data_IF_744592196770
#
_entry.id   IF_744592196770
#
_cell.length_a   1.000
_cell.length_b   1.000
_cell.length_c   1.000
_cell.angle_alpha   90.00
_cell.angle_beta   90.00
_cell.angle_gamma   90.00
#
_symmetry.space_group_name_H-M   'P 1'
#
loop_
_entity.id
_entity.type
_entity.pdbx_description
1 polymer ?
#
# COMPACT_ATOMS: atom_id res chain seq x y z
N UNK A 1 -9.30 -5.66 -23.19
CA UNK A 1 -9.06 -7.09 -22.55
C UNK A 1 -9.25 -8.28 -23.06
N UNK A 2 -8.14 -8.84 -22.96
CA UNK A 2 -8.14 -10.46 -23.84
C UNK A 2 -7.94 -11.45 -22.62
N UNK A 3 -9.82 -12.54 -22.60
CA UNK A 3 -9.94 -13.67 -22.04
C UNK A 3 -9.41 -15.06 -22.73
N UNK A 4 -9.50 -15.92 -21.96
CA UNK A 4 -8.57 -17.08 -22.60
C UNK A 4 -9.31 -18.18 -22.05
N UNK A 5 -9.19 -19.20 -22.20
CA UNK A 5 -9.63 -20.38 -21.47
C UNK A 5 -8.33 -21.24 -21.40
N UNK A 6 -7.96 -21.74 -20.23
CA UNK A 6 -6.81 -22.74 -19.96
C UNK A 6 -7.70 -23.60 -18.56
N UNK A 7 -6.66 -24.54 -18.68
CA UNK A 7 -6.58 -25.83 -17.14
C UNK A 7 -5.38 -25.55 -15.99
N UNK A 8 -6.00 -25.30 -15.00
CA UNK A 8 -4.89 -25.40 -14.13
C UNK A 8 -4.32 -26.78 -14.19
N UNK A 9 -2.95 -26.62 -14.10
CA UNK A 9 -2.16 -27.88 -14.24
C UNK A 9 -1.80 -28.12 -12.51
N UNK A 10 -1.31 -26.63 -11.48
CA UNK A 10 -1.16 -27.57 -10.39
C UNK A 10 -1.05 -26.21 -9.21
N UNK A 11 -1.60 -26.38 -8.12
CA UNK A 11 -1.40 -24.98 -6.77
C UNK A 11 -0.09 -24.51 -6.92
N UNK A 12 0.55 -23.80 -7.15
CA UNK A 12 2.21 -23.69 -6.50
C UNK A 12 2.35 -22.91 -5.41
N UNK A 13 1.10 -22.00 -5.07
CA UNK A 13 0.78 -21.64 -3.47
C UNK A 13 -0.25 -21.32 -3.13
N UNK A 14 -0.55 -21.52 -1.65
CA UNK A 14 -2.32 -21.03 -1.52
C UNK A 14 -1.97 -20.21 -0.22
N UNK A 15 -2.42 -19.42 0.03
CA UNK A 15 -2.64 -18.78 1.32
C UNK A 15 -4.57 -17.99 1.20
N UNK A 16 -4.63 -17.54 2.26
CA UNK A 16 -6.16 -17.06 2.60
C UNK A 16 -6.18 -15.60 1.77
N UNK A 17 -7.40 -15.90 0.85
CA UNK A 17 -8.05 -15.08 -0.18
C UNK A 17 -6.91 -15.21 -1.78
N UNK A 18 -5.88 -15.66 -2.00
CA UNK A 18 -4.49 -16.06 -3.40
C UNK A 18 -4.52 -17.31 -3.03
N UNK A 19 -4.54 -17.85 -4.40
CA UNK A 19 -3.40 -18.98 -5.30
C UNK A 19 -2.56 -18.92 -6.02
N UNK A 20 -1.80 -18.97 -6.07
CA UNK A 20 -1.14 -19.41 -7.37
C UNK A 20 -0.81 -19.90 -7.80
N UNK A 21 -1.17 -20.60 -9.48
CA UNK A 21 -1.62 -21.48 -10.00
C UNK A 21 -0.92 -21.62 -11.59
N UNK A 22 -0.20 -22.69 -11.75
CA UNK A 22 0.85 -23.38 -13.01
C UNK A 22 -0.62 -23.51 -14.02
N UNK A 23 -0.72 -22.82 -14.70
CA UNK A 23 -2.28 -23.03 -16.19
C UNK A 23 -2.00 -23.31 -17.76
N UNK A 24 -1.96 -24.09 -18.02
CA UNK A 24 -2.07 -24.58 -19.38
C UNK A 24 -2.71 -23.48 -20.25
N UNK A 25 -2.16 -22.74 -21.04
CA UNK A 25 -2.93 -21.88 -21.97
C UNK A 25 -1.96 -22.20 -23.31
N UNK A 26 -3.09 -21.90 -24.72
CA UNK A 26 -2.52 -21.72 -25.59
C UNK A 26 -1.26 -20.88 -26.40
N UNK A 27 -0.06 -21.69 -26.05
CA UNK A 27 1.36 -21.50 -26.51
C UNK A 27 2.39 -21.73 -24.88
N UNK A 28 1.36 -23.07 -24.00
CA UNK A 28 1.93 -23.11 -23.49
C UNK A 28 1.63 -23.15 -21.95
N UNK A 29 2.83 -23.45 -20.76
CA UNK A 29 2.47 -23.18 -19.38
C UNK A 29 3.09 -22.01 -19.21
N UNK A 30 2.03 -21.20 -18.00
CA UNK A 30 2.11 -20.02 -17.92
C UNK A 30 1.84 -19.78 -16.09
N UNK A 31 1.58 -18.95 -15.27
CA UNK A 31 1.50 -18.84 -14.05
C UNK A 31 0.18 -17.56 -14.34
N UNK A 32 -0.70 -17.75 -13.30
CA UNK A 32 -1.95 -17.22 -13.18
C UNK A 32 -2.00 -17.19 -11.33
N UNK A 33 -2.86 -15.89 -11.18
CA UNK A 33 -3.27 -15.29 -9.81
C UNK A 33 -4.75 -16.08 -9.91
N UNK A 34 -5.31 -16.52 -8.57
CA UNK A 34 -6.75 -16.95 -8.62
C UNK A 34 -7.01 -16.02 -7.10
N UNK A 35 -7.59 -15.12 -7.33
CA UNK A 35 -8.64 -14.30 -5.76
C UNK A 35 -9.45 -15.37 -5.57
N UNK A 36 -9.64 -16.00 -4.81
CA UNK A 36 -10.45 -17.21 -4.10
C UNK A 36 -11.35 -16.25 -3.78
N UNK A 37 -11.67 -15.22 -3.03
CA UNK A 37 -12.59 -14.23 -2.59
C UNK A 37 -13.66 -13.54 -3.86
N UNK A 38 -13.19 -14.15 -5.00
CA UNK A 38 -14.05 -13.47 -6.17
C UNK A 38 -14.17 -14.84 -7.67
N UNK A 39 -13.24 -15.68 -7.38
CA UNK A 39 -13.63 -16.84 -8.34
C UNK A 39 -14.05 -18.06 -8.06
N UNK A 40 -13.77 -18.49 -6.26
CA UNK A 40 -13.88 -19.24 -5.53
C UNK A 40 -11.93 -20.03 -5.75
N UNK A 41 -11.60 -21.33 -4.88
CA UNK A 41 -10.52 -21.92 -5.32
C UNK A 41 -10.66 -22.86 -6.24
N UNK A 42 -9.18 -22.90 -7.05
CA UNK A 42 -9.57 -23.95 -8.01
C UNK A 42 -8.98 -25.50 -7.61
N UNK A 43 -8.76 -26.50 -8.40
CA UNK A 43 -8.42 -27.53 -8.58
C UNK A 43 -7.71 -28.12 -9.42
N UNK A 44 -6.70 -28.63 -9.72
CA UNK A 44 -6.02 -29.05 -10.34
C UNK A 44 -6.85 -30.09 -11.84
N UNK A 45 -6.70 -29.83 -13.29
CA UNK A 45 -7.28 -30.41 -14.00
C UNK A 45 -8.28 -29.44 -14.15
N UNK A 46 -8.39 -28.28 -13.60
CA UNK A 46 -10.01 -27.34 -13.68
C UNK A 46 -9.73 -26.58 -14.70
N UNK A 47 -10.88 -26.48 -15.87
CA UNK A 47 -10.79 -25.43 -16.87
C UNK A 47 -10.84 -24.07 -15.83
N UNK A 48 -10.23 -22.79 -16.38
CA UNK A 48 -10.84 -21.55 -15.52
C UNK A 48 -10.20 -20.64 -17.30
N UNK A 49 -11.38 -18.81 -17.06
CA UNK A 49 -11.43 -18.18 -17.82
C UNK A 49 -10.08 -17.27 -17.52
N UNK A 50 -8.90 -16.76 -18.04
CA UNK A 50 -8.12 -16.24 -17.68
C UNK A 50 -8.09 -14.66 -18.50
N UNK A 51 -7.92 -13.66 -17.69
CA UNK A 51 -7.31 -12.41 -18.00
C UNK A 51 -5.47 -12.56 -18.44
N UNK A 52 -5.60 -12.48 -19.78
CA UNK A 52 -4.13 -12.44 -20.12
C UNK A 52 -3.41 -10.97 -20.81
N UNK A 53 -4.77 -10.22 -21.00
CA UNK A 53 -3.97 -8.98 -20.87
C UNK A 53 -2.71 -8.22 -20.61
N UNK A 54 -2.38 -8.24 -19.26
CA UNK A 54 -1.17 -7.43 -18.74
C UNK A 54 0.27 -8.36 -19.13
N UNK A 55 0.47 -9.92 -19.15
CA UNK A 55 1.02 -10.47 -19.93
C UNK A 55 1.41 -10.17 -21.13
N UNK A 56 0.26 -10.36 -22.17
CA UNK A 56 0.44 -10.20 -23.42
C UNK A 56 0.67 -9.08 -24.04
N UNK A 57 0.44 -7.64 -23.21
CA UNK A 57 1.24 -6.21 -23.50
C UNK A 57 2.61 -6.28 -22.74
N UNK A 58 3.66 -7.50 -21.66
CA UNK A 58 4.71 -7.69 -21.79
C UNK A 58 4.79 -6.43 -20.40
N UNK A 59 3.57 -6.33 -19.14
CA UNK A 59 3.16 -5.25 -18.56
C UNK A 59 4.07 -6.03 -17.09
N UNK A 60 4.86 -4.97 -16.45
CA UNK A 60 5.72 -5.77 -15.24
C UNK A 60 5.15 -6.14 -14.20
N UNK A 61 3.74 -6.50 -14.46
CA UNK A 61 2.85 -6.85 -13.06
C UNK A 61 2.71 -8.33 -12.61
N UNK A 62 4.49 -8.67 -12.44
CA UNK A 62 4.47 -10.14 -11.96
C UNK A 62 3.91 -11.66 -12.99
N UNK A 63 3.98 -10.89 -14.07
CA UNK A 63 4.24 -12.29 -15.73
C UNK A 63 3.06 -12.75 -15.13
N UNK A 64 2.03 -12.40 -13.91
CA UNK A 64 0.82 -13.86 -14.07
C UNK A 64 -0.45 -13.34 -14.77
N UNK A 65 -0.91 -14.07 -15.57
CA UNK A 65 -2.35 -13.99 -15.59
C UNK A 65 -3.35 -14.01 -14.40
N UNK A 66 -4.54 -13.77 -14.76
CA UNK A 66 -6.06 -13.44 -13.17
C UNK A 66 -6.76 -14.73 -13.56
N UNK A 67 -7.43 -15.19 -12.99
CA UNK A 67 -8.18 -16.30 -13.14
C UNK A 67 -9.52 -15.44 -13.20
N UNK A 68 -10.76 -15.36 -13.85
CA UNK A 68 -11.70 -14.37 -14.24
C UNK A 68 -13.12 -15.63 -13.31
N UNK A 69 -12.76 -16.64 -13.96
CA UNK A 69 -14.05 -17.15 -13.74
C UNK A 69 -13.30 -19.15 -14.18
N UNK A 70 -13.90 -20.11 -13.51
CA UNK A 70 -13.62 -21.45 -13.63
C UNK A 70 -14.90 -21.79 -14.21
N UNK A 71 -14.48 -22.69 -15.25
CA UNK A 71 -15.33 -23.32 -16.71
C UNK A 71 -16.30 -24.43 -16.54
N UNK A 72 -16.59 -25.43 -15.75
CA UNK A 72 -17.53 -25.69 -15.15
C UNK A 72 -19.12 -25.19 -15.06
N UNK A 73 -19.42 -23.94 -14.42
CA UNK A 73 -20.22 -23.36 -14.28
C UNK A 73 -21.33 -23.05 -12.86
N UNK A 74 -19.62 -23.61 -12.12
CA UNK A 74 -20.13 -23.82 -10.70
C UNK A 74 -20.49 -22.41 -10.20
N UNK A 75 -21.76 -22.27 -9.52
CA UNK A 75 -22.16 -21.41 -8.75
C UNK A 75 -21.10 -20.97 -7.56
N UNK A 76 -20.82 -19.69 -7.24
CA UNK A 76 -19.88 -19.13 -6.28
C UNK A 76 -20.62 -17.90 -5.78
N UNK A 77 -20.65 -19.03 -3.80
CA UNK A 77 -21.12 -17.26 -3.30
C UNK A 77 -20.18 -17.08 -1.82
N UNK A 78 -19.60 -16.36 -1.54
CA UNK A 78 -19.05 -15.51 -0.35
C UNK A 78 -19.69 -14.46 0.23
N UNK A 79 -20.98 -14.42 0.88
CA UNK A 79 -21.39 -13.13 1.02
C UNK A 79 -20.95 -12.92 2.45
N UNK A 80 -19.61 -11.86 2.44
CA UNK A 80 -19.40 -11.04 3.29
C UNK A 80 -20.22 -10.64 4.95
N UNK A 81 -21.88 -10.65 4.30
CA UNK A 81 -22.70 -10.02 5.50
C UNK A 81 -23.07 -8.20 4.93
N UNK A 82 -22.28 -7.32 4.52
CA UNK A 82 -22.38 -6.38 4.06
C UNK A 82 -23.39 -5.79 2.95
N UNK A 83 -23.42 -4.54 2.48
CA UNK A 83 -23.96 -4.09 1.39
C UNK A 83 -23.42 -3.36 0.80
N UNK A 84 -22.06 -3.04 0.88
CA UNK A 84 -21.09 -1.96 0.13
C UNK A 84 -20.45 -2.79 -0.71
N UNK A 85 -20.73 -1.95 -2.09
CA UNK A 85 -19.77 -2.72 -2.56
C UNK A 85 -18.30 -1.78 -3.17
N UNK A 86 -17.72 -3.07 -3.91
CA UNK A 86 -16.33 -2.90 -4.15
C UNK A 86 -16.42 -3.09 -5.66
N UNK A 87 -15.11 -3.03 -6.50
CA UNK A 87 -15.25 -2.98 -7.71
C UNK A 87 -16.48 -2.50 -8.56
N UNK A 88 -17.08 -1.47 -8.39
CA UNK A 88 -18.77 -1.20 -8.40
C UNK A 88 -18.47 -1.35 -9.54
N UNK A 89 -19.83 -1.84 -10.12
CA UNK A 89 -20.50 -1.98 -11.79
C UNK A 89 -19.12 -2.24 -12.71
N UNK A 90 -18.27 -3.58 -12.56
CA UNK A 90 -17.88 -4.23 -13.04
C UNK A 90 -18.45 -6.05 -13.14
N UNK A 91 -18.02 -6.38 -14.04
CA UNK A 91 -18.52 -7.70 -13.60
C UNK A 91 -18.18 -9.49 -12.18
N UNK A 92 -16.72 -8.17 -11.82
CA UNK A 92 -16.21 -8.69 -10.81
C UNK A 92 -16.62 -7.87 -9.26
N UNK A 93 -17.80 -6.91 -9.25
CA UNK A 93 -17.92 -6.43 -8.30
C UNK A 93 -18.29 -7.75 -6.62
N UNK A 94 -17.87 -7.39 -6.01
CA UNK A 94 -18.24 -7.84 -4.80
C UNK A 94 -19.01 -7.06 -3.51
N UNK A 95 -19.78 -7.31 -2.77
CA UNK A 95 -19.74 -7.19 -1.62
C UNK A 95 -18.58 -6.79 -0.69
N UNK A 96 -18.58 -6.31 0.55
CA UNK A 96 -17.73 -6.60 1.93
C UNK A 96 -18.87 -5.36 3.02
N UNK A 97 -18.10 -6.02 3.97
CA UNK A 97 -18.88 -5.97 5.45
C UNK A 97 -18.03 -4.70 5.44
N UNK A 98 -18.05 -3.51 5.32
CA UNK A 98 -17.22 -1.60 5.06
C UNK A 98 -17.74 -1.41 7.12
N UNK A 99 -16.38 -1.59 7.59
CA UNK A 99 -16.84 -0.66 8.90
C UNK A 99 -17.98 0.31 9.65
N UNK A 100 -18.51 1.20 8.63
CA UNK A 100 -19.68 2.28 8.89
C UNK A 100 -20.69 1.30 8.37
N UNK A 101 -21.09 0.78 8.40
CA UNK A 101 -22.34 -0.04 7.68
C UNK A 101 -23.02 -0.93 9.59
N UNK A 102 -24.16 -0.18 9.28
CA UNK A 102 -24.76 -0.64 10.83
C UNK A 102 -24.67 -2.12 11.06
N UNK A 103 -24.81 -3.18 10.15
CA UNK A 103 -24.45 -4.43 10.54
C UNK A 103 -22.81 -4.70 10.72
N UNK A 104 -22.03 -4.12 11.02
CA UNK A 104 -20.45 -3.92 10.95
C UNK A 104 -20.47 -3.75 12.81
N UNK A 105 -19.83 -4.77 13.59
CA UNK A 105 -19.42 -4.59 14.70
C UNK A 105 -18.92 -3.71 15.28
N UNK A 106 -18.58 -2.71 14.19
CA UNK A 106 -17.09 -1.51 14.77
C UNK A 106 -18.31 -0.50 14.55
N UNK A 107 -19.43 -0.19 14.36
CA UNK A 107 -20.52 0.72 13.27
C UNK A 107 -21.16 1.60 14.53
N UNK A 108 -20.79 1.22 15.98
CA UNK A 108 -21.17 2.46 16.97
C UNK A 108 -19.74 2.79 16.90
N UNK A 109 -18.79 2.42 17.47
CA UNK A 109 -17.16 3.03 17.39
C UNK A 109 -17.34 3.94 16.35
N UNK A 110 -17.45 4.25 15.45
CA UNK A 110 -17.20 5.11 14.14
C UNK A 110 -17.96 5.59 13.50
N UNK A 111 -19.12 5.59 14.46
CA UNK A 111 -20.68 6.85 13.88
C UNK A 111 -20.63 7.96 14.24
N UNK A 112 -20.09 8.40 15.01
CA UNK A 112 -19.13 9.63 15.40
C UNK A 112 -18.23 9.91 15.28
N UNK A 113 -16.78 9.12 15.21
CA UNK A 113 -15.22 9.45 15.31
C UNK A 113 -14.97 10.48 13.88
N UNK A 114 -14.47 11.10 14.39
CA UNK A 114 -14.32 12.14 12.95
C UNK A 114 -12.39 12.85 13.94
N UNK A 115 -11.87 12.36 14.76
CA UNK A 115 -10.47 12.42 14.94
C UNK A 115 -9.46 11.81 15.47
N UNK A 116 -8.40 11.53 14.89
CA UNK A 116 -7.48 10.74 15.07
C UNK A 116 -6.61 10.93 16.26
N UNK A 117 -6.66 11.98 17.06
CA UNK A 117 -5.84 12.10 18.69
C UNK A 117 -4.51 12.05 18.47
N UNK A 118 -4.05 12.94 16.90
CA UNK A 118 -2.84 13.27 16.73
C UNK A 118 -2.26 12.18 16.33
N UNK A 119 -2.60 10.54 15.99
CA UNK A 119 -1.74 9.37 15.23
C UNK A 119 -1.25 10.02 14.21
N UNK A 120 0.24 9.36 14.22
CA UNK A 120 1.08 9.33 12.67
C UNK A 120 0.77 8.47 12.11
N UNK A 121 0.29 9.74 10.31
CA UNK A 121 0.02 8.37 9.47
C UNK A 121 1.16 8.85 8.46
N UNK A 122 1.79 7.92 8.37
CA UNK A 122 2.93 8.27 7.36
C UNK A 122 2.62 7.91 5.62
N UNK A 123 2.47 9.01 5.13
CA UNK A 123 2.26 8.77 3.62
C UNK A 123 3.12 8.65 2.36
N UNK A 124 2.64 7.18 1.96
CA UNK A 124 3.56 6.72 1.16
C UNK A 124 3.34 6.87 -0.50
N UNK A 125 4.12 7.55 -1.18
CA UNK A 125 4.11 7.57 -2.96
C UNK A 125 4.03 5.94 -3.28
N UNK A 126 4.72 4.80 -2.84
CA UNK A 126 4.40 3.75 -3.04
C UNK A 126 4.24 2.32 -2.20
N UNK A 127 3.76 1.36 -2.94
CA UNK A 127 3.77 0.42 -1.92
C UNK A 127 4.87 -0.84 -1.41
N UNK A 128 5.81 -0.40 -2.11
CA UNK A 128 7.31 -0.56 -1.42
C UNK A 128 8.18 0.06 0.08
N UNK A 129 7.26 0.98 -0.06
CA UNK A 129 7.96 1.83 1.33
C UNK A 129 7.28 1.60 2.64
N UNK A 130 6.19 0.63 2.55
CA UNK A 130 5.23 0.06 3.67
C UNK A 130 6.32 -0.88 4.68
N UNK A 131 6.88 -1.65 3.79
CA UNK A 131 8.04 -2.34 4.61
C UNK A 131 8.81 -1.59 4.95
N UNK A 132 9.58 -0.96 4.97
CA UNK A 132 10.98 -0.21 5.21
C UNK A 132 10.78 0.60 6.49
N UNK A 133 9.26 1.46 6.46
CA UNK A 133 8.72 2.04 7.06
C UNK A 133 7.84 1.36 8.51
N UNK A 134 7.22 0.24 8.55
CA UNK A 134 6.91 -0.61 9.48
C UNK A 134 7.95 -1.14 10.26
N UNK A 135 9.05 -1.67 9.59
CA UNK A 135 9.77 -1.93 10.29
C UNK A 135 11.36 -1.15 10.80
N UNK A 136 11.18 0.19 10.15
CA UNK A 136 11.92 0.89 11.48
C UNK A 136 10.94 1.56 12.22
N UNK A 137 9.54 1.66 12.54
CA UNK A 137 8.70 1.70 13.44
C UNK A 137 8.83 0.76 14.55
N UNK A 138 8.80 -0.46 13.95
CA UNK A 138 8.86 -1.58 15.14
C UNK A 138 10.13 -1.70 15.82
N UNK A 139 11.28 -1.16 15.37
CA UNK A 139 12.59 -0.99 15.28
C UNK A 139 12.34 -0.54 16.71
N UNK A 140 12.37 1.11 16.46
CA UNK A 140 12.10 2.32 17.23
C UNK A 140 11.16 2.32 18.41
N UNK A 141 10.13 1.28 18.13
CA UNK A 141 9.23 1.09 19.23
C UNK A 141 8.28 -0.39 18.96
N UNK A 142 9.13 -1.38 19.69
CA UNK A 142 8.79 -2.59 19.32
C UNK A 142 7.47 -3.35 20.00
N UNK A 143 6.62 -2.40 20.53
CA UNK A 143 5.54 -2.64 21.31
C UNK A 143 4.25 -2.06 20.38
N UNK A 144 4.57 -1.14 19.86
CA UNK A 144 3.99 -0.10 19.10
C UNK A 144 3.12 -0.60 17.72
N UNK A 145 1.46 -0.64 17.58
CA UNK A 145 0.61 -1.06 17.02
C UNK A 145 1.01 -0.46 15.47
N UNK A 146 1.30 -1.04 14.30
CA UNK A 146 1.17 -0.55 13.32
C UNK A 146 0.09 -0.98 12.32
N UNK A 147 -0.48 -0.15 11.53
CA UNK A 147 -1.74 -0.49 10.79
C UNK A 147 -1.74 0.18 9.19
N UNK A 148 -1.64 -0.71 8.47
CA UNK A 148 -1.37 -0.53 7.15
C UNK A 148 -2.76 -0.21 5.83
N UNK A 149 -3.05 1.07 5.90
CA UNK A 149 -4.07 1.46 4.86
C UNK A 149 -3.84 1.20 3.34
N UNK A 150 -4.38 0.32 2.24
CA UNK A 150 -4.38 0.52 1.28
C UNK A 150 -5.29 1.05 0.75
N UNK A 151 -5.03 2.18 -0.25
CA UNK A 151 -5.72 2.56 -1.55
C UNK A 151 -6.06 2.33 -2.80
N UNK A 152 -7.12 2.84 -3.71
CA UNK A 152 -7.35 2.10 -4.72
C UNK A 152 -6.49 2.18 -5.94
N UNK A 153 -5.53 3.56 -5.93
CA UNK A 153 -4.77 4.24 -6.93
C UNK A 153 -3.78 2.97 -7.63
N UNK A 154 -3.82 1.74 -7.64
CA UNK A 154 -3.12 0.25 -7.73
C UNK A 154 -4.05 -0.69 -7.72
N UNK A 155 -2.89 -2.10 -7.22
CA UNK A 155 -3.80 -2.99 -7.29
C UNK A 155 -5.15 -2.95 -5.85
N UNK A 156 -5.91 -3.39 -6.25
CA UNK A 156 -7.60 -3.25 -5.08
C UNK A 156 -7.49 -4.74 -4.34
N UNK A 157 -7.15 -5.84 -4.76
CA UNK A 157 -6.78 -6.48 -3.93
C UNK A 157 -5.60 -6.61 -3.17
N UNK A 158 -5.85 -6.70 -1.24
CA UNK A 158 -4.65 -6.80 -0.71
C UNK A 158 -3.93 -8.13 -0.95
N UNK A 159 -4.66 -8.93 -1.21
CA UNK A 159 -4.24 -10.53 -1.02
C UNK A 159 -2.94 -10.57 -2.36
N UNK A 160 -2.94 -10.11 -3.48
CA UNK A 160 -1.80 -9.67 -4.53
C UNK A 160 -0.30 -9.52 -3.72
N UNK A 161 -0.05 -8.49 -2.43
CA UNK A 161 1.08 -8.52 -1.87
C UNK A 161 1.43 -9.66 -1.09
N UNK A 162 2.24 -10.19 -1.57
CA UNK A 162 3.44 -11.26 -0.64
C UNK A 162 3.78 -10.54 0.71
N UNK A 163 4.41 -9.46 0.39
CA UNK A 163 5.24 -8.52 1.47
C UNK A 163 3.89 -8.14 2.73
N UNK A 164 3.16 -7.72 2.30
CA UNK A 164 1.74 -7.93 3.25
C UNK A 164 1.44 -8.87 3.92
N UNK A 165 1.82 -9.75 3.41
CA UNK A 165 0.86 -11.45 4.13
C UNK A 165 2.44 -11.74 5.08
N UNK A 166 3.37 -11.40 4.71
CA UNK A 166 5.09 -11.94 5.26
C UNK A 166 4.92 -10.85 6.37
N UNK A 167 4.41 -9.17 5.76
CA UNK A 167 4.66 -8.74 7.35
C UNK A 167 3.51 -8.86 8.44
N UNK A 168 2.58 -9.32 8.07
CA UNK A 168 1.05 -9.86 8.87
C UNK A 168 2.09 -10.72 9.77
N UNK A 169 2.65 -11.68 9.26
CA UNK A 169 3.26 -13.18 9.47
C UNK A 169 3.81 -12.63 10.89
N UNK A 170 5.05 -11.98 10.52
CA UNK A 170 6.40 -11.52 11.03
C UNK A 170 5.99 -10.46 12.36
N UNK A 171 5.08 -9.79 12.56
CA UNK A 171 4.39 -9.05 13.29
C UNK A 171 5.37 -7.46 13.38
N UNK A 172 5.50 -7.26 11.70
CA UNK A 172 5.73 -5.72 11.43
C UNK A 172 4.58 -5.15 11.32
N UNK A 173 3.36 -5.48 10.71
CA UNK A 173 2.17 -4.80 10.80
C UNK A 173 0.94 -5.55 11.35
N UNK A 174 0.49 -5.02 12.52
CA UNK A 174 -0.59 -5.24 13.37
C UNK A 174 -2.56 -5.65 12.82
N UNK A 175 -2.12 -5.04 11.66
CA UNK A 175 -3.63 -4.83 11.06
C UNK A 175 -3.88 -4.27 9.91
N UNK A 176 -4.68 -4.44 8.63
CA UNK A 176 -4.74 -3.65 7.27
C UNK A 176 -6.44 -3.41 7.44
N UNK A 177 -6.53 -1.93 6.57
CA UNK A 177 -7.78 -1.78 5.79
C UNK A 177 -7.64 -1.40 4.67
N UNK A 178 -8.87 -1.85 4.16
CA UNK A 178 -8.57 -1.59 2.39
C UNK A 178 -9.72 -0.56 2.06
N UNK A 179 -9.44 0.89 1.27
CA UNK A 179 -10.59 1.75 1.48
C UNK A 179 -10.50 2.04 0.18
N UNK A 180 -11.59 2.61 -0.17
CA UNK A 180 -12.36 2.99 -1.38
C UNK A 180 -12.76 1.72 -2.34
N UNK A 181 -11.98 1.04 -3.88
CA UNK A 181 -12.55 0.16 -4.20
C UNK A 181 -11.08 -0.89 -4.09
N UNK A 182 -10.54 -0.91 -2.86
CA UNK A 182 -9.16 -1.75 -2.92
C UNK A 182 -9.95 -2.92 -1.90
N UNK A 183 -10.24 -3.72 -1.50
CA UNK A 183 -10.64 -5.21 -0.79
C UNK A 183 -9.57 -5.72 -0.60
N UNK A 184 -10.27 -6.93 0.42
CA UNK A 184 -9.57 -8.17 1.09
C UNK A 184 -8.82 -7.50 2.66
N UNK A 185 -8.80 -6.58 3.22
CA UNK A 185 -7.87 -5.90 4.24
C UNK A 185 -9.06 -6.88 5.34
N UNK A 186 -7.93 -6.43 7.02
CA UNK A 186 -8.93 -7.01 8.21
C UNK A 186 -10.35 -6.61 8.04
N UNK A 187 -9.71 -5.02 8.15
CA UNK A 187 -11.63 -4.14 7.74
C UNK A 187 -11.37 -3.67 6.39
N UNK A 188 -12.78 -3.41 6.21
CA UNK A 188 -13.10 -2.64 4.93
C UNK A 188 -13.64 -1.06 4.93
N UNK A 189 -13.11 -0.38 3.92
CA UNK A 189 -13.59 1.50 4.35
C UNK A 189 -14.10 1.72 3.52
N UNK A 190 -15.37 2.76 3.50
CA UNK A 190 -15.79 3.14 2.00
C UNK A 190 -14.98 4.33 1.84
N UNK A 191 -14.18 4.99 2.26
CA UNK A 191 -13.45 6.14 2.12
C UNK A 191 -11.69 5.79 2.89
N UNK A 192 -10.58 6.65 2.33
CA UNK A 192 -9.62 6.52 3.14
C UNK A 192 -9.59 7.25 4.53
N UNK A 193 -10.56 8.51 4.70
CA UNK A 193 -10.61 9.04 5.84
C UNK A 193 -11.41 7.99 6.81
N UNK A 194 -12.66 7.63 6.37
CA UNK A 194 -12.72 6.26 7.37
C UNK A 194 -12.10 5.23 7.64
N UNK A 195 -11.21 4.57 6.77
CA UNK A 195 -10.00 3.74 7.41
C UNK A 195 -8.97 4.07 7.81
N UNK A 196 -8.26 5.39 7.58
CA UNK A 196 -7.66 6.30 8.95
C UNK A 196 -8.40 6.35 10.38
N UNK A 197 -9.57 6.58 10.24
CA UNK A 197 -10.49 6.36 12.08
C UNK A 197 -10.47 5.05 12.05
N UNK A 198 -10.88 4.11 11.30
CA UNK A 198 -10.93 2.68 11.90
C UNK A 198 -9.64 2.06 11.97
N UNK A 199 -8.50 2.63 11.63
CA UNK A 199 -6.67 1.89 11.71
C UNK A 199 -6.63 2.75 12.97
N UNK A 200 -7.14 3.82 13.78
CA UNK A 200 -6.68 4.10 14.97
C UNK A 200 -7.81 3.79 16.03
N UNK A 201 -8.93 3.61 15.83
CA UNK A 201 -9.72 3.24 16.63
C UNK A 201 -10.39 1.97 17.13
N UNK A 202 -10.95 1.54 15.86
CA UNK A 202 -10.97 -0.20 16.18
C UNK A 202 -9.22 -1.16 15.77
N UNK A 203 -8.73 -0.69 15.03
CA UNK A 203 -7.00 -1.51 15.34
C UNK A 203 -6.29 -1.24 16.86
N UNK A 204 -6.76 0.49 17.05
CA UNK A 204 -5.99 0.93 18.21
C UNK A 204 -4.68 1.07 17.67
N UNK A 205 -4.20 1.82 16.14
CA UNK A 205 -3.22 2.03 15.94
C UNK A 205 -2.32 3.41 16.69
N UNK A 206 -0.92 2.80 16.97
CA UNK A 206 -0.42 4.03 17.12
C UNK A 206 0.75 4.36 16.02
N UNK A 207 0.71 3.93 15.01
CA UNK A 207 0.88 4.38 13.79
C UNK A 207 -0.16 3.74 12.36
N UNK A 208 -0.22 4.63 11.59
CA UNK A 208 -0.89 4.32 10.37
C UNK A 208 0.21 4.71 9.08
N UNK A 209 0.50 3.11 8.30
CA UNK A 209 1.18 3.09 7.28
C UNK A 209 0.30 3.78 6.24
N UNK A 210 -0.26 4.66 5.12
CA UNK A 210 -0.77 4.39 4.26
C UNK A 210 -0.20 4.62 2.47
N UNK A 211 -0.69 3.88 2.05
CA UNK A 211 0.40 3.50 0.67
C UNK A 211 -0.71 2.76 -0.60
N UNK A 212 -0.89 3.21 -1.53
CA UNK A 212 -1.40 2.24 -2.67
C UNK A 212 -1.07 1.27 -2.65
N UNK A 213 -1.54 -0.30 -3.53
CA UNK A 213 -1.42 -0.97 -3.60
C UNK A 213 -0.30 -1.72 -4.59
N UNK A 214 0.43 -2.80 -4.79
CA UNK A 214 1.48 -3.02 -5.92
C UNK A 214 1.30 -2.74 -7.08
N UNK A 215 2.27 -2.19 -8.07
CA UNK A 215 2.04 -2.20 -9.12
C UNK A 215 1.21 -0.65 -9.75
N UNK A 216 2.02 0.38 -9.33
CA UNK A 216 1.96 1.73 -9.35
C UNK A 216 1.52 2.21 -10.89
N UNK A 217 0.72 2.64 -11.38
CA UNK A 217 0.51 3.52 -12.94
C UNK A 217 1.73 4.50 -12.55
N UNK A 218 2.36 4.43 -13.79
CA UNK A 218 2.96 5.89 -14.03
C UNK A 218 2.97 6.44 -15.74
N UNK A 219 2.72 7.02 -16.04
CA UNK A 219 3.07 7.93 -17.44
C UNK A 219 4.16 9.57 -17.33
N UNK A 220 4.37 9.99 -18.30
CA UNK A 220 5.07 11.07 -18.75
C UNK A 220 4.60 12.24 -18.08
N UNK A 221 2.82 12.32 -17.85
CA UNK A 221 2.30 13.42 -17.36
C UNK A 221 2.72 13.71 -16.01
N UNK A 222 2.36 15.17 -16.12
CA UNK A 222 2.72 15.71 -14.19
C UNK A 222 1.83 14.72 -13.28
N UNK A 223 0.74 14.30 -13.21
CA UNK A 223 -0.22 14.12 -12.28
C UNK A 223 -0.64 12.45 -12.79
N UNK A 224 -0.31 12.17 -13.91
CA UNK A 224 -0.95 10.58 -14.55
C UNK A 224 0.11 9.36 -13.97
N UNK A 225 0.02 9.45 -12.50
CA UNK A 225 0.83 8.66 -11.20
C UNK A 225 0.11 8.29 -10.44
N UNK A 226 -0.02 6.95 -9.73
CA UNK A 226 -0.85 6.74 -8.18
C UNK A 226 0.04 7.44 -7.32
N UNK A 227 1.14 7.69 -7.37
CA UNK A 227 2.23 8.59 -6.07
C UNK A 227 1.59 10.01 -5.83
N UNK A 228 0.28 9.75 -6.86
CA UNK A 228 -0.65 11.43 -6.17
C UNK A 228 -1.22 11.05 -4.76
N UNK A 229 -1.59 10.24 -4.64
CA UNK A 229 -2.11 9.32 -3.58
C UNK A 229 -1.82 9.78 -2.26
N UNK A 230 -0.28 9.60 -2.17
CA UNK A 230 0.27 10.71 -0.60
C UNK A 230 0.05 11.34 -0.37
N UNK A 231 0.30 12.56 -1.79
CA UNK A 231 -0.27 13.96 -1.18
C UNK A 231 -1.81 13.92 -0.92
N UNK A 232 -2.83 13.44 -1.14
CA UNK A 232 -4.23 12.84 -0.81
C UNK A 232 -4.39 12.57 0.85
N UNK A 233 -3.25 11.90 0.71
CA UNK A 233 -3.22 10.68 2.42
C UNK A 233 -2.88 11.53 3.29
N UNK A 234 -1.86 12.98 3.05
CA UNK A 234 -1.81 13.81 3.59
C UNK A 234 -2.49 14.86 4.46
N UNK A 235 -3.60 15.22 3.23
CA UNK A 235 -5.01 16.32 3.03
C UNK A 235 -5.55 15.27 4.43
N UNK A 236 -6.01 13.84 4.01
CA UNK A 236 -7.24 13.23 4.94
C UNK A 236 -6.62 12.71 6.38
N UNK A 237 -5.24 12.72 6.33
CA UNK A 237 -4.77 12.77 7.88
C UNK A 237 -4.96 14.12 8.84
N UNK A 238 -4.29 14.98 7.99
CA UNK A 238 -4.88 16.25 8.67
C UNK A 238 -6.37 16.77 9.17
N UNK A 239 -7.26 16.44 7.55
CA UNK A 239 -8.58 16.77 8.34
C UNK A 239 -9.21 16.11 9.48
N UNK A 240 -8.40 15.16 9.89
CA UNK A 240 -8.95 14.18 10.92
C UNK A 240 -8.50 14.30 12.06
N UNK A 241 -6.76 15.84 11.84
CA UNK A 241 -6.76 15.93 13.38
C UNK A 241 -4.93 14.98 13.27
N UNK A 242 -4.68 14.28 12.59
CA UNK A 242 -3.72 13.37 12.56
C UNK A 242 -2.91 13.68 12.52
N UNK A 243 -1.35 13.46 12.24
CA UNK A 243 -0.01 13.87 12.01
C UNK A 243 0.32 13.44 10.92
N UNK A 244 0.49 13.85 9.97
CA UNK A 244 1.23 13.01 8.45
C UNK A 244 2.44 13.75 8.44
N UNK A 245 3.42 12.33 8.07
CA UNK A 245 4.32 12.29 7.61
C UNK A 245 4.34 11.41 6.07
N UNK A 246 5.54 12.54 5.78
CA UNK A 246 5.90 11.99 4.30
C UNK A 246 6.90 11.60 3.96
N UNK A 247 7.20 10.25 3.52
CA UNK A 247 7.81 9.37 3.00
C UNK A 247 8.39 9.81 1.13
N UNK A 248 9.49 10.38 1.42
CA UNK A 248 10.39 10.24 0.13
C UNK A 248 10.09 9.57 -0.57
N UNK A 249 9.60 9.36 -1.86
CA UNK A 249 10.52 8.61 -3.04
C UNK A 249 12.12 9.18 -3.40
N UNK A 250 12.86 8.50 -3.32
CA UNK A 250 14.29 8.60 -4.05
C UNK A 250 14.90 7.73 -4.20
N UNK A 251 15.81 7.90 -5.27
CA UNK A 251 16.77 6.58 -6.02
C UNK A 251 17.94 7.16 -6.56
N UNK A 252 18.76 6.90 -6.47
CA UNK A 252 19.96 7.06 -7.29
C UNK A 252 21.00 6.39 -8.13
N UNK A 253 20.02 4.84 -8.49
CA UNK A 253 20.45 3.64 -9.12
C UNK A 253 19.62 3.97 -10.41
N UNK A 254 19.22 4.97 -10.83
CA UNK A 254 18.19 4.48 -12.16
C UNK A 254 19.47 5.58 -12.96
N UNK A 255 19.84 4.09 -14.03
CA UNK A 255 20.65 5.42 -15.43
C UNK A 255 20.51 6.29 -15.83
N UNK A 256 18.81 6.84 -15.64
CA UNK A 256 18.62 8.18 -16.46
C UNK A 256 18.58 9.27 -15.99
N UNK A 257 19.77 9.89 -15.34
CA UNK A 257 19.74 10.95 -14.82
C UNK A 257 18.91 12.07 -14.11
N UNK A 258 17.96 12.46 -15.05
CA UNK A 258 16.59 12.99 -14.28
C UNK A 258 15.40 12.59 -13.54
N UNK A 259 15.88 10.76 -13.53
CA UNK A 259 15.57 9.97 -11.73
C UNK A 259 16.24 9.65 -11.35
N UNK A 260 17.22 10.55 -11.16
CA UNK A 260 18.13 10.27 -9.86
C UNK A 260 17.56 11.75 -8.65
N UNK A 261 17.95 11.51 -7.75
CA UNK A 261 17.38 12.24 -6.71
C UNK A 261 15.95 11.69 -5.99
N UNK A 262 15.27 13.21 -5.66
CA UNK A 262 13.73 13.09 -5.03
C UNK A 262 13.14 12.64 -6.26
N UNK A 263 12.41 11.51 -6.43
CA UNK A 263 11.59 11.63 -7.34
C UNK A 263 10.25 12.94 -7.83
N UNK A 264 10.00 13.13 -9.08
CA UNK A 264 8.96 14.08 -9.84
C UNK A 264 7.64 13.72 -8.94
N UNK A 265 7.57 12.07 -8.66
CA UNK A 265 6.07 11.78 -7.79
C UNK A 265 5.94 12.73 -6.32
N UNK A 266 6.74 12.54 -5.66
CA UNK A 266 7.14 13.44 -4.27
C UNK A 266 6.80 14.61 -4.53
N UNK A 267 8.07 15.28 -5.38
CA UNK A 267 8.04 16.40 -5.27
C UNK A 267 5.90 17.07 -6.17
N UNK A 268 5.47 16.28 -6.58
CA UNK A 268 3.72 16.75 -7.10
C UNK A 268 2.92 16.58 -6.11
N UNK A 269 3.34 15.40 -5.32
CA UNK A 269 2.60 15.02 -4.25
C UNK A 269 2.48 16.41 -3.01
N UNK A 270 3.86 17.07 -2.66
CA UNK A 270 3.69 17.46 -1.48
C UNK A 270 3.51 18.73 -2.37
N UNK A 271 4.48 18.94 -3.50
CA UNK A 271 4.24 20.68 -3.90
C UNK A 271 2.86 21.26 -4.39
N UNK A 272 1.64 20.18 -5.25
CA UNK A 272 0.78 20.23 -5.20
C UNK A 272 -0.33 19.68 -4.74
N UNK A 273 -0.22 18.38 -4.62
CA UNK A 273 -1.65 18.24 -4.32
C UNK A 273 -1.48 18.05 -2.96
N UNK A 274 -1.02 18.37 -1.54
CA UNK A 274 -0.90 17.82 -0.55
C UNK A 274 -1.81 19.95 0.02
N UNK A 275 -2.48 19.82 0.78
CA UNK A 275 -2.89 21.17 0.98
C UNK A 275 -2.77 21.75 2.65
N UNK A 276 -2.64 20.41 3.05
CA UNK A 276 -2.23 20.60 4.63
C UNK A 276 -0.58 20.39 4.81
N UNK A 277 0.24 21.20 6.24
CA UNK A 277 1.12 20.89 6.12
C UNK A 277 1.76 19.18 6.83
N UNK A 278 2.72 18.66 6.07
CA UNK A 278 3.24 17.74 6.73
C UNK A 278 4.95 17.66 7.43
N UNK A 279 4.97 16.51 7.88
CA UNK A 279 6.53 16.51 8.54
C UNK A 279 7.57 15.74 7.18
N UNK A 280 8.21 16.22 6.68
CA UNK A 280 8.79 15.35 5.43
C UNK A 280 10.57 14.83 6.12
N UNK A 281 9.87 13.31 5.80
CA UNK A 281 11.32 12.84 6.71
C UNK A 281 12.13 12.79 5.49
N UNK A 282 13.45 13.65 5.93
CA UNK A 282 14.78 13.68 4.68
C UNK A 282 15.76 12.81 5.21
N UNK A 283 16.22 11.49 4.33
CA UNK A 283 17.39 10.97 4.85
C UNK A 283 18.58 11.53 4.92
N UNK A 284 19.52 11.45 6.26
CA UNK A 284 21.09 11.50 5.81
C UNK A 284 21.80 10.59 4.81
N UNK A 285 22.19 11.00 3.83
CA UNK A 285 23.33 10.36 2.80
C UNK A 285 24.79 10.53 2.74
N UNK A 286 24.84 9.87 1.61
CA UNK A 286 26.75 10.89 1.73
C UNK A 286 26.39 12.76 1.28
N UNK A 287 27.29 13.39 1.12
CA UNK A 287 26.99 14.54 1.14
C UNK A 287 27.12 15.22 -0.08
N UNK A 288 27.10 14.72 -1.24
CA UNK A 288 26.70 14.90 -3.27
C UNK A 288 24.98 14.48 -2.56
N UNK A 289 24.76 13.38 -2.25
CA UNK A 289 23.19 12.87 -2.43
C UNK A 289 22.62 13.64 -1.56
N UNK A 290 23.12 13.99 -0.24
CA UNK A 290 22.13 14.97 0.19
C UNK A 290 22.19 16.78 -0.22
N UNK A 291 22.94 17.02 -0.77
CA UNK A 291 22.58 18.41 -1.28
C UNK A 291 22.28 18.29 -2.63
N UNK A 292 22.03 16.86 -3.79
CA UNK A 292 20.98 16.87 -4.74
C UNK A 292 19.49 16.81 -3.73
N UNK A 293 19.63 15.93 -3.06
CA UNK A 293 17.88 16.06 -2.60
C UNK A 293 17.47 17.44 -2.15
N UNK A 294 18.30 18.07 -0.99
CA UNK A 294 18.39 19.72 -0.63
C UNK A 294 17.49 20.31 -1.65
N UNK A 295 18.56 20.65 -2.93
CA UNK A 295 18.46 21.50 -3.66
C UNK A 295 17.12 21.14 -4.71
N UNK A 296 16.48 19.83 -4.87
CA UNK A 296 15.33 19.38 -5.29
C UNK A 296 14.31 19.84 -4.42
N UNK A 297 14.01 19.25 -3.41
CA UNK A 297 12.95 20.28 -2.27
C UNK A 297 12.81 21.61 -2.21
N UNK A 298 14.00 22.54 -1.87
CA UNK A 298 14.08 23.65 -2.01
C UNK A 298 13.45 24.38 -3.11
N UNK A 299 14.16 23.73 -4.51
CA UNK A 299 13.63 24.21 -5.46
C UNK A 299 12.27 24.09 -5.75
N UNK A 300 11.49 23.24 -5.38
CA UNK A 300 9.92 23.03 -5.60
C UNK A 300 9.64 23.50 -4.79
N UNK A 301 10.03 24.53 -3.84
CA UNK A 301 8.82 25.08 -2.62
C UNK A 301 8.78 24.54 -1.75
N UNK A 302 8.82 23.03 -1.67
CA UNK A 302 8.54 22.12 -0.41
C UNK A 302 8.32 23.26 1.15
N UNK A 303 9.25 23.19 1.42
CA UNK A 303 9.66 24.35 2.99
C UNK A 303 8.31 25.19 3.16
N UNK A 304 8.20 25.53 1.83
CA UNK A 304 7.19 26.83 2.09
C UNK A 304 5.65 26.43 2.72
N UNK A 305 5.17 24.68 2.30
CA UNK A 305 3.90 24.16 3.38
C UNK A 305 4.36 23.36 4.37
N UNK A 306 5.65 22.88 4.29
CA UNK A 306 5.80 21.43 5.08
C UNK A 306 7.62 21.53 5.79
N UNK A 307 7.43 20.67 7.46
CA UNK A 307 8.38 21.01 7.62
C UNK A 307 9.83 19.71 7.60
N UNK A 308 10.42 20.50 7.39
CA UNK A 308 11.89 19.50 7.37
C UNK A 308 12.05 18.84 8.53
N UNK A 309 12.52 17.38 8.58
CA UNK A 309 12.74 16.53 9.67
C UNK A 309 14.05 15.86 8.99
N UNK A 310 15.44 15.78 9.23
CA UNK A 310 16.72 14.97 9.08
C UNK A 310 16.74 13.76 9.64
N UNK A 311 16.86 13.07 9.34
CA UNK A 311 16.68 11.44 9.87
C UNK A 311 18.79 10.90 9.35
N UNK A 312 18.95 10.35 10.25
CA UNK A 312 19.90 9.91 10.41
C UNK A 312 19.29 7.97 10.39
N UNK A 313 19.13 7.62 9.54
CA UNK A 313 18.05 6.34 8.96
C UNK A 313 19.01 5.41 8.40
N UNK A 314 18.81 4.03 9.30
CA UNK A 314 19.39 2.93 8.65
C UNK A 314 18.40 2.09 7.85
N UNK A 315 19.03 0.90 7.51
CA UNK A 315 18.33 -0.53 6.92
C UNK A 315 17.83 -0.68 7.99
N UNK A 316 16.52 -1.10 8.69
CA UNK A 316 15.76 -1.46 9.77
C UNK A 316 15.74 -3.25 9.71
N UNK A 317 15.77 -3.70 10.03
CA UNK A 317 15.51 -5.34 10.43
C UNK A 317 14.08 -5.68 10.55
N UNK A 318 14.36 -6.70 8.85
CA UNK A 318 12.72 -6.39 8.25
C UNK A 318 12.50 -7.83 8.90
N UNK A 319 12.45 -8.39 9.87
CA UNK A 319 12.61 -10.20 10.08
C UNK A 319 12.77 -11.22 8.94
N UNK A 320 13.07 -10.97 8.36
CA UNK A 320 13.34 -11.93 6.81
C UNK A 320 12.40 -11.91 5.49
N UNK A 321 11.46 -10.41 6.07
CA UNK A 321 10.82 -10.23 4.52
C UNK A 321 11.71 -9.00 3.97
N UNK A 322 11.86 -9.98 2.39
CA UNK A 322 12.84 -9.18 1.55
C UNK A 322 11.97 -7.56 1.24
N UNK A 323 13.51 -6.96 1.49
CA UNK A 323 13.47 -5.49 0.49
C UNK A 323 13.63 -5.52 -0.85
N UNK A 324 12.35 -5.71 -1.81
CA UNK A 324 12.83 -5.13 -3.03
C UNK A 324 11.69 -4.48 -3.76
N UNK A 325 12.59 -3.64 -4.31
CA UNK A 325 11.12 -2.69 -5.28
C UNK A 325 11.77 -2.36 -6.31
N UNK A 326 10.97 -2.67 -7.46
CA UNK A 326 11.31 -2.71 -9.12
C UNK A 326 12.89 -3.45 -9.42
N UNK A 327 12.40 -4.69 -8.40
CA UNK A 327 13.73 -5.50 -8.81
C UNK A 327 15.40 -5.26 -8.16
N UNK A 328 15.15 -4.38 -7.18
CA UNK A 328 16.67 -4.01 -6.66
C UNK A 328 15.97 -4.07 -5.04
N UNK A 329 17.34 -4.11 -4.70
CA UNK A 329 17.59 -4.56 -3.03
C UNK A 329 18.16 -3.41 -2.39
N UNK A 330 18.06 -2.59 -0.84
CA UNK A 330 19.55 -2.04 -0.55
C UNK A 330 20.55 -1.90 -1.15
N UNK A 331 21.00 -2.92 -0.97
CA UNK A 331 22.65 -2.40 -1.77
C UNK A 331 22.76 -2.04 -3.47
N UNK A 332 21.91 -2.13 -4.24
CA UNK A 332 21.56 -1.37 -5.74
C UNK A 332 20.66 0.12 -5.33
N UNK A 333 20.29 0.55 -4.10
CA UNK A 333 19.44 1.62 -4.07
C UNK A 333 19.32 1.60 -2.71
N UNK A 334 20.13 2.31 -2.07
CA UNK A 334 20.05 2.16 -0.74
C UNK A 334 19.04 3.44 -0.06
N UNK A 335 19.43 4.68 -1.05
CA UNK A 335 18.61 5.48 -0.92
C UNK A 335 17.09 5.03 -0.74
N UNK A 336 16.58 4.73 -1.56
CA UNK A 336 15.33 4.27 -1.70
C UNK A 336 14.55 3.92 -0.52
N UNK A 337 15.24 2.81 0.39
CA UNK A 337 14.87 2.42 1.41
C UNK A 337 15.09 3.12 2.71
N UNK A 338 16.14 3.92 2.54
CA UNK A 338 16.78 4.83 4.00
C UNK A 338 15.66 5.80 4.04
N UNK A 339 14.86 6.52 2.73
CA UNK A 339 14.22 7.36 2.76
C UNK A 339 12.86 6.83 3.12
N UNK A 340 12.36 5.86 3.10
CA UNK A 340 11.14 5.12 3.52
C UNK A 340 11.75 5.10 5.09
N UNK A 341 12.37 4.26 5.86
CA UNK A 341 13.08 3.66 7.12
C UNK A 341 13.01 5.18 7.61
N UNK A 342 13.47 6.41 6.91
CA UNK A 342 13.08 7.79 7.94
C UNK A 342 12.25 8.15 8.08
N UNK A 343 10.94 7.87 7.23
CA UNK A 343 9.67 8.24 7.97
C UNK A 343 8.91 6.83 8.78
N UNK A 344 9.22 5.89 8.85
CA UNK A 344 9.00 5.30 9.90
C UNK A 344 9.72 6.01 11.40
N UNK A 345 11.12 6.04 10.91
CA UNK A 345 11.82 6.57 12.23
C UNK A 345 11.31 7.82 13.01
N UNK A 346 10.92 8.77 11.65
CA UNK A 346 9.90 10.62 12.41
C UNK A 346 8.42 9.52 12.97
N UNK A 347 7.82 8.98 12.43
CA UNK A 347 6.62 8.34 13.02
C UNK A 347 6.70 7.97 14.11
N UNK A 348 7.66 7.20 14.40
CA UNK A 348 7.90 6.32 16.03
C UNK A 348 7.96 7.85 17.27
N UNK A 349 8.46 8.59 16.71
CA UNK A 349 9.18 9.62 17.40
C UNK A 349 8.38 10.17 17.81
N UNK A 350 6.46 10.56 17.39
CA UNK A 350 5.52 11.21 17.68
C UNK A 350 4.65 10.33 18.78
N UNK A 351 4.67 9.36 18.65
CA UNK A 351 3.98 8.12 19.11
C UNK A 351 4.19 8.36 20.99
N UNK A 352 5.58 8.41 21.44
CA UNK A 352 6.03 9.03 22.63
C UNK A 352 5.79 10.58 22.61
N UNK A 353 4.88 11.40 22.14
CA UNK A 353 4.38 12.95 22.04
C UNK A 353 2.91 12.80 22.65
N UNK A 354 2.14 11.65 22.36
CA UNK A 354 1.08 11.56 22.56
C UNK A 354 1.11 12.57 24.02
N UNK A 355 -0.28 13.75 23.95
CA UNK A 355 -0.19 14.73 25.47
C UNK A 355 -0.91 13.33 26.49
N UNK A 356 -0.60 12.97 27.35
CA UNK A 356 -0.88 12.41 28.63
C UNK A 356 -2.62 12.70 28.50
N UNK A 357 -3.80 11.59 28.11
CA UNK A 357 -4.91 11.79 28.34
C UNK A 357 -4.93 12.11 29.73
N UNK A 358 -5.78 13.71 30.15
CA UNK A 358 -6.39 14.08 31.43
C UNK A 358 -7.50 13.32 31.89
N UNK A 359 -7.06 12.30 32.84
CA UNK A 359 -7.56 11.45 34.04
C UNK A 359 -9.48 12.47 34.20
#
# INVERSE_FOLDING_TARGET
MRLVWGEVIEIVEERPGLQRLSVRVDGGTALALCLTSLAGACAAGEPVLLNTTAVDLGLGTGGAHFVVARGDGRGFSDASGGHIMKLRYTPLQRDVLAVEEAASEHAAELRDADDLGGVPVVCCPLHSHVLPVAAAVKEAAPDARVAYVMTDEAALPLAISDAVADMRRVGLVDGTVTAGHAFGGDLEAVTLHSALLAAARVLSADVVVTAIGPGIPGTASRFGHGGVAAGEAINAAAALGGRPVAALRVSFADARERHRGVSHHSLVALGRVALAPALVAVPVLDAQQSEHIDRALESAGIWERHERVVVDARIPDTRGVPLVSMGRTPEDDPAFFLAAAAAGRVAATLIHQKPGGSA
#
